data_IF_699967042412
#
_entry.id   IF_699967042412
#
_cell.length_a   1.000
_cell.length_b   1.000
_cell.length_c   1.000
_cell.angle_alpha   90.00
_cell.angle_beta   90.00
_cell.angle_gamma   90.00
#
_symmetry.space_group_name_H-M   'P 1'
#
loop_
_entity.id
_entity.type
_entity.pdbx_description
1 polymer ?
#
# COMPACT_ATOMS: atom_id res chain seq x y z
N UNK A 1 -4.98 16.55 4.63
CA UNK A 1 -4.93 15.08 3.94
C UNK A 1 -3.44 14.87 4.40
N UNK A 2 -2.59 14.30 4.91
CA UNK A 2 -0.73 14.11 4.35
C UNK A 2 -0.25 13.31 3.52
N UNK A 3 0.55 14.99 2.66
CA UNK A 3 0.45 14.38 1.69
C UNK A 3 1.45 12.85 1.42
N UNK A 4 2.37 12.24 2.50
CA UNK A 4 2.86 11.12 2.82
C UNK A 4 1.99 9.96 2.22
N UNK A 5 0.80 9.98 2.96
CA UNK A 5 -0.46 9.21 2.80
C UNK A 5 -1.12 8.73 2.06
N UNK A 6 -1.48 10.11 1.15
CA UNK A 6 -2.14 9.99 -0.26
C UNK A 6 -0.63 9.57 -1.38
N UNK A 7 0.39 9.44 -1.28
CA UNK A 7 1.58 8.60 -1.91
C UNK A 7 1.62 7.20 -1.49
N UNK A 8 1.26 6.97 -0.63
CA UNK A 8 0.96 5.47 -0.50
C UNK A 8 0.01 4.79 -0.38
N UNK A 9 -1.08 5.33 -0.76
CA UNK A 9 -2.52 5.50 -1.22
C UNK A 9 -2.64 4.97 -2.74
N UNK A 10 -1.73 5.68 -3.05
CA UNK A 10 -1.77 5.65 -4.50
C UNK A 10 -0.71 4.41 -5.18
N UNK A 11 -0.15 4.57 -4.41
CA UNK A 11 0.88 2.97 -4.38
C UNK A 11 0.26 1.87 -4.43
N UNK A 12 -0.40 1.91 -3.23
CA UNK A 12 -1.54 0.45 -3.27
C UNK A 12 -2.35 0.53 -4.01
N UNK A 13 -3.09 1.61 -4.81
CA UNK A 13 -4.04 1.65 -5.81
C UNK A 13 -3.19 0.63 -7.15
N UNK A 14 -2.12 1.45 -7.23
CA UNK A 14 -1.65 0.73 -8.75
C UNK A 14 -0.84 -0.16 -8.76
N UNK A 15 -1.12 -1.04 -7.79
CA UNK A 15 -0.49 -2.15 -7.30
C UNK A 15 -2.20 -3.16 -7.20
N UNK A 16 -2.88 -3.09 -6.88
CA UNK A 16 -3.99 -3.55 -6.78
C UNK A 16 -4.64 -3.67 -7.92
N UNK A 17 -5.00 -2.41 -9.00
CA UNK A 17 -4.95 -2.78 -10.34
C UNK A 17 -4.17 -3.50 -11.33
N UNK A 18 -3.01 -3.47 -10.91
CA UNK A 18 -1.80 -3.90 -11.57
C UNK A 18 -0.64 -5.04 -11.14
N UNK A 19 -1.26 -6.13 -10.15
CA UNK A 19 -0.43 -6.78 -9.67
C UNK A 19 0.81 -7.71 -10.54
N UNK A 20 0.29 -8.19 -11.65
CA UNK A 20 1.49 -8.51 -12.34
C UNK A 20 2.40 -7.55 -12.96
N UNK A 21 2.66 -6.39 -12.53
CA UNK A 21 3.63 -5.62 -12.91
C UNK A 21 4.32 -4.88 -11.96
N UNK A 22 3.97 -5.67 -11.13
CA UNK A 22 4.75 -5.06 -9.45
C UNK A 22 6.55 -4.96 -9.75
N UNK A 23 6.84 -5.38 -10.11
CA UNK A 23 8.45 -5.20 -11.11
C UNK A 23 8.66 -3.85 -11.45
N UNK A 24 7.58 -3.42 -12.22
CA UNK A 24 7.35 -2.28 -13.03
C UNK A 24 7.42 -1.54 -11.98
N UNK A 25 6.43 -1.41 -11.58
CA UNK A 25 6.19 -0.43 -10.34
C UNK A 25 7.15 -0.37 -9.06
N UNK A 26 7.87 -0.96 -8.62
CA UNK A 26 8.90 -1.10 -8.11
C UNK A 26 10.03 0.07 -8.54
N UNK A 27 9.81 -0.61 -9.83
CA UNK A 27 11.45 0.05 -10.54
C UNK A 27 10.99 1.71 -11.16
N UNK A 28 9.41 1.77 -11.31
CA UNK A 28 9.39 3.11 -11.19
C UNK A 28 9.64 3.80 -10.23
N UNK A 29 8.95 3.71 -8.95
CA UNK A 29 8.57 4.32 -8.00
C UNK A 29 9.64 3.85 -6.21
N UNK A 30 10.01 3.15 -7.02
CA UNK A 30 11.53 2.44 -5.58
C UNK A 30 11.60 3.58 -4.48
N UNK A 31 11.77 4.50 -4.48
CA UNK A 31 11.32 5.62 -3.35
C UNK A 31 10.62 5.51 -2.39
N UNK A 32 9.24 5.43 -3.05
CA UNK A 32 7.83 5.60 -2.22
C UNK A 32 7.87 3.75 -1.70
N UNK A 33 8.71 3.03 -1.96
CA UNK A 33 8.63 1.54 -1.35
C UNK A 33 9.58 2.00 -0.15
N UNK A 34 9.15 2.49 0.93
CA UNK A 34 9.50 2.52 2.15
C UNK A 34 9.25 2.64 3.67
N UNK A 35 9.55 2.07 4.42
CA UNK A 35 9.14 1.79 6.23
C UNK A 35 7.65 2.40 5.96
N UNK A 36 7.31 3.68 5.51
CA UNK A 36 6.24 4.14 5.76
C UNK A 36 4.91 3.88 4.81
N UNK A 37 5.26 2.97 3.84
CA UNK A 37 4.85 2.56 3.04
C UNK A 37 4.33 0.90 3.38
N UNK A 38 5.33 0.41 4.16
CA UNK A 38 5.05 -0.90 4.38
C UNK A 38 4.25 -0.42 6.06
N UNK A 39 4.65 0.20 6.72
CA UNK A 39 3.88 0.63 8.09
C UNK A 39 2.21 0.80 7.88
N UNK A 40 1.75 1.37 6.53
CA UNK A 40 0.51 1.63 5.66
C UNK A 40 -0.24 0.68 5.69
N UNK A 41 0.75 -0.28 5.08
CA UNK A 41 0.13 -1.57 4.72
C UNK A 41 -0.31 -2.23 5.94
N UNK A 42 0.62 -2.09 6.97
CA UNK A 42 0.11 -3.31 8.16
C UNK A 42 -1.18 -2.94 8.77
N UNK A 43 -1.36 -1.18 9.12
CA UNK A 43 -2.34 -0.71 9.35
C UNK A 43 -3.39 -1.27 8.41
N UNK A 44 -3.64 -1.54 7.33
CA UNK A 44 -4.72 -1.77 6.55
C UNK A 44 -5.26 -3.61 7.13
N UNK A 45 -3.75 -4.09 6.77
CA UNK A 45 -4.07 -5.62 7.48
C UNK A 45 -4.46 -5.93 8.35
N UNK A 46 -4.53 -5.04 9.66
CA UNK A 46 -4.91 -5.32 10.79
C UNK A 46 -6.33 -4.98 11.05
N UNK A 47 -6.89 -3.56 10.30
CA UNK A 47 -8.07 -3.24 10.04
C UNK A 47 -9.03 -4.26 8.85
N UNK A 48 -8.28 -4.86 8.21
CA UNK A 48 -9.40 -5.60 7.48
C UNK A 48 -9.23 -7.25 8.43
N UNK A 49 -8.24 -7.94 8.86
CA UNK A 49 -8.14 -8.59 9.23
C UNK A 49 -9.18 -8.59 11.01
N UNK A 50 -9.24 -7.39 11.76
CA UNK A 50 -10.15 -6.80 12.72
C UNK A 50 -11.49 -6.84 12.02
N UNK A 51 -11.99 -6.68 10.88
CA UNK A 51 -13.52 -6.88 10.25
C UNK A 51 -13.63 -7.99 10.13
N UNK A 52 -12.78 -9.22 9.81
CA UNK A 52 -12.68 -10.41 9.31
C UNK A 52 -13.31 -11.66 10.45
N UNK A 53 -12.49 -10.91 11.69
CA UNK A 53 -12.82 -11.64 13.05
C UNK A 53 -14.47 -11.18 13.33
N UNK A 54 -15.39 -10.26 13.15
CA UNK A 54 -16.50 -10.05 13.34
C UNK A 54 -17.79 -10.75 12.65
N UNK A 55 -17.40 -11.14 11.77
CA UNK A 55 -18.86 -12.14 10.54
C UNK A 55 -18.58 -13.14 10.62
#
# INVERSE_FOLDING_TARGET
>A
IDDEMEIHEDLLKQIRENPRDLNLIVAARRKDFNGGFFNHLNIIAEVNDGLEERD
#
